data_IF_651751042632
#
_entry.id   IF_651751042632
#
_cell.length_a   1.000
_cell.length_b   1.000
_cell.length_c   1.000
_cell.angle_alpha   90.00
_cell.angle_beta   90.00
_cell.angle_gamma   90.00
#
_symmetry.space_group_name_H-M   'P 1'
#
loop_
_entity.id
_entity.type
_entity.pdbx_description
1 polymer ?
#
# COMPACT_ATOMS: atom_id res chain seq x y z
N UNK A 1 47.55 -46.82 -20.60
CA UNK A 1 46.09 -47.43 -20.09
C UNK A 1 45.37 -46.41 -19.67
N UNK A 2 45.62 -45.17 -18.45
CA UNK A 2 44.76 -44.45 -18.19
C UNK A 2 43.83 -43.38 -18.83
N UNK A 3 44.72 -43.08 -20.25
CA UNK A 3 43.66 -42.21 -20.76
C UNK A 3 42.73 -42.97 -21.49
N UNK A 4 42.63 -43.98 -22.18
CA UNK A 4 41.61 -45.20 -22.54
C UNK A 4 40.03 -45.00 -21.42
N UNK A 5 40.90 -45.03 -19.71
CA UNK A 5 39.85 -45.55 -19.18
C UNK A 5 39.26 -44.32 -18.78
N UNK A 6 39.78 -42.89 -18.92
CA UNK A 6 39.38 -41.63 -18.88
C UNK A 6 37.73 -41.00 -19.86
N UNK A 7 38.57 -41.62 -20.93
CA UNK A 7 37.96 -41.59 -22.21
C UNK A 7 36.01 -42.20 -22.19
N UNK A 8 36.71 -43.60 -21.49
CA UNK A 8 35.27 -44.37 -21.63
C UNK A 8 34.91 -44.00 -20.36
N UNK A 9 35.17 -44.26 -19.19
CA UNK A 9 34.11 -43.15 -18.25
C UNK A 9 33.51 -41.84 -18.83
N UNK A 10 34.37 -41.26 -19.34
CA UNK A 10 33.24 -39.87 -20.12
C UNK A 10 32.35 -40.40 -21.09
N UNK A 11 32.58 -41.05 -21.85
CA UNK A 11 31.63 -41.98 -22.87
C UNK A 11 30.46 -42.87 -22.45
N UNK A 12 30.42 -43.25 -20.85
CA UNK A 12 29.61 -44.02 -20.11
C UNK A 12 28.67 -43.00 -19.20
N UNK A 13 29.29 -41.76 -19.27
CA UNK A 13 28.84 -40.31 -18.72
C UNK A 13 27.58 -39.70 -19.19
N UNK A 14 28.09 -39.64 -20.68
CA UNK A 14 27.64 -39.59 -21.82
C UNK A 14 26.39 -40.18 -22.24
N UNK A 15 26.01 -41.35 -22.04
CA UNK A 15 25.72 -42.28 -22.68
C UNK A 15 23.99 -42.83 -21.34
N UNK A 16 24.45 -42.41 -20.19
CA UNK A 16 23.90 -42.10 -18.68
C UNK A 16 22.73 -40.48 -19.06
N UNK A 17 23.55 -39.50 -19.72
CA UNK A 17 22.83 -38.37 -20.06
C UNK A 17 21.99 -38.36 -21.18
N UNK A 18 22.16 -39.37 -21.85
CA UNK A 18 20.96 -39.82 -23.04
C UNK A 18 19.93 -41.06 -22.82
N UNK A 19 20.34 -41.29 -21.70
CA UNK A 19 18.76 -42.81 -21.34
C UNK A 19 17.78 -41.49 -20.56
N UNK A 20 17.52 -40.68 -20.56
CA UNK A 20 16.23 -39.84 -20.50
C UNK A 20 15.65 -39.41 -19.31
N UNK A 21 16.90 -39.38 -17.86
CA UNK A 21 16.58 -38.62 -16.92
C UNK A 21 16.75 -37.57 -17.19
N UNK A 22 17.62 -36.74 -17.69
CA UNK A 22 17.96 -34.94 -18.27
C UNK A 22 16.02 -34.74 -18.49
N UNK A 23 15.21 -35.49 -19.42
CA UNK A 23 13.95 -35.00 -20.21
C UNK A 23 13.27 -34.98 -18.87
N UNK A 24 13.26 -35.40 -17.66
CA UNK A 24 12.58 -34.84 -16.49
C UNK A 24 13.21 -34.16 -15.53
N UNK A 25 14.32 -34.15 -15.39
CA UNK A 25 15.09 -32.80 -14.75
C UNK A 25 14.63 -31.69 -14.88
N UNK A 26 14.69 -31.15 -16.55
CA UNK A 26 14.06 -30.07 -16.85
C UNK A 26 12.83 -29.37 -16.22
N UNK A 27 12.26 -30.73 -16.47
CA UNK A 27 10.42 -30.11 -15.85
C UNK A 27 10.49 -30.12 -14.52
N UNK A 28 11.17 -30.95 -13.57
CA UNK A 28 11.71 -30.68 -12.16
C UNK A 28 11.99 -29.04 -11.67
N UNK A 29 13.01 -28.87 -12.07
CA UNK A 29 13.36 -27.48 -12.49
C UNK A 29 12.56 -26.11 -12.63
N UNK A 30 11.64 -26.59 -14.00
CA UNK A 30 10.67 -25.74 -14.31
C UNK A 30 9.78 -25.46 -12.91
N UNK A 31 9.10 -26.95 -12.43
CA UNK A 31 8.32 -27.18 -11.44
C UNK A 31 8.59 -25.41 -9.87
N UNK A 32 10.10 -26.03 -10.00
CA UNK A 32 10.50 -25.87 -8.64
C UNK A 32 10.94 -24.31 -9.38
N UNK A 33 11.16 -23.75 -10.19
CA UNK A 33 10.83 -22.54 -10.70
C UNK A 33 9.68 -21.58 -10.08
N UNK A 34 8.77 -22.30 -10.76
CA UNK A 34 7.22 -21.98 -10.61
C UNK A 34 6.81 -21.90 -9.06
N UNK A 35 7.22 -22.58 -8.43
CA UNK A 35 7.16 -22.96 -6.80
C UNK A 35 7.13 -21.49 -6.16
N UNK A 36 8.97 -20.92 -6.44
CA UNK A 36 9.47 -20.15 -6.06
C UNK A 36 9.11 -18.96 -6.09
N UNK A 37 8.40 -18.95 -8.00
CA UNK A 37 8.27 -17.43 -8.09
C UNK A 37 6.50 -17.73 -7.38
N UNK A 38 5.81 -18.09 -7.33
CA UNK A 38 4.67 -18.35 -6.88
C UNK A 38 4.57 -17.93 -4.70
N UNK A 39 5.81 -18.32 -4.54
CA UNK A 39 5.87 -17.90 -3.06
C UNK A 39 6.23 -16.51 -2.83
N UNK A 40 7.36 -15.77 -4.33
CA UNK A 40 7.65 -14.47 -3.91
C UNK A 40 6.31 -13.87 -4.35
N UNK A 41 5.70 -13.98 -5.53
CA UNK A 41 4.18 -13.36 -5.32
C UNK A 41 3.57 -13.26 -4.27
N UNK A 42 2.97 -14.49 -3.69
CA UNK A 42 2.23 -14.20 -2.70
C UNK A 42 2.72 -13.61 -1.21
N UNK A 43 3.92 -13.55 -1.07
CA UNK A 43 4.82 -12.51 -0.29
C UNK A 43 4.71 -11.29 -0.04
N UNK A 44 4.68 -11.27 -1.45
CA UNK A 44 4.24 -9.30 -2.01
C UNK A 44 2.84 -9.00 -1.33
N UNK A 45 2.03 -9.67 -2.20
CA UNK A 45 0.20 -9.74 -1.70
C UNK A 45 0.40 -9.65 -0.31
N UNK A 46 1.02 -10.22 0.40
CA UNK A 46 0.33 -10.05 1.88
C UNK A 46 0.57 -9.35 2.26
N UNK A 47 2.20 -8.66 1.80
CA UNK A 47 2.62 -7.19 2.65
C UNK A 47 1.57 -6.06 2.60
N UNK A 48 1.44 -6.26 1.19
CA UNK A 48 0.44 -4.87 0.50
C UNK A 48 -1.00 -4.57 1.11
N UNK A 49 -1.36 -6.17 1.42
CA UNK A 49 -2.85 -6.23 2.44
C UNK A 49 -2.46 -5.80 3.52
N UNK A 50 -1.50 -5.97 4.69
CA UNK A 50 -1.23 -5.39 5.91
C UNK A 50 -1.33 -4.44 5.93
N UNK A 51 -0.18 -3.36 4.88
CA UNK A 51 -0.14 -1.94 5.43
C UNK A 51 -1.36 -1.39 4.82
N UNK A 52 -2.15 -1.47 3.71
CA UNK A 52 -3.41 -1.15 3.61
C UNK A 52 -4.66 -1.06 4.61
N UNK A 53 -4.68 -2.55 4.89
CA UNK A 53 -5.68 -2.42 6.15
C UNK A 53 -5.02 -1.12 7.64
N UNK A 54 -4.07 -1.14 8.03
CA UNK A 54 -3.08 -0.18 8.54
C UNK A 54 -3.24 1.05 8.36
N UNK A 55 -3.32 1.47 7.15
CA UNK A 55 -3.74 3.36 6.09
C UNK A 55 -5.06 3.09 6.81
N UNK A 56 -6.30 2.50 6.30
CA UNK A 56 -7.67 2.50 6.19
C UNK A 56 -7.90 2.84 7.70
N UNK A 57 -7.59 2.03 8.57
CA UNK A 57 -7.30 2.37 10.01
C UNK A 57 -7.15 3.96 10.76
N UNK A 58 -6.07 4.23 10.22
CA UNK A 58 -5.37 5.42 10.61
C UNK A 58 -6.22 6.61 10.35
N UNK A 59 -6.66 6.40 8.62
CA UNK A 59 -7.69 7.27 7.63
C UNK A 59 -8.97 7.68 8.32
N UNK A 60 -9.73 6.28 9.09
CA UNK A 60 -11.26 6.52 9.64
C UNK A 60 -10.65 7.48 11.13
N UNK A 61 -9.59 7.14 11.65
CA UNK A 61 -9.22 8.04 12.93
C UNK A 61 -9.40 9.19 12.84
N UNK A 62 -8.41 9.34 11.84
CA UNK A 62 -8.15 10.66 11.36
C UNK A 62 -9.25 11.86 11.26
N UNK A 63 -10.26 10.98 10.14
CA UNK A 63 -11.62 11.08 9.94
C UNK A 63 -12.60 11.95 11.16
N UNK A 64 -12.36 10.63 12.41
CA UNK A 64 -13.42 10.65 13.74
C UNK A 64 -12.60 12.13 14.22
N UNK A 65 -11.01 12.53 14.37
CA UNK A 65 -10.84 13.37 15.11
C UNK A 65 -11.12 14.78 14.37
N UNK A 66 -10.48 15.00 12.98
CA UNK A 66 -10.97 16.07 12.28
C UNK A 66 -12.61 16.38 12.40
N UNK A 67 -13.67 15.86 12.50
CA UNK A 67 -15.03 15.78 12.89
C UNK A 67 -15.14 16.31 13.80
N UNK A 68 -14.74 15.62 14.94
CA UNK A 68 -14.50 16.13 16.16
C UNK A 68 -14.04 17.58 16.52
N UNK A 69 -12.72 17.96 15.95
CA UNK A 69 -12.54 19.15 16.26
C UNK A 69 -13.45 19.94 15.43
N UNK A 70 -14.00 20.24 13.96
CA UNK A 70 -14.73 20.90 13.21
C UNK A 70 -16.15 21.20 14.36
N UNK A 71 -16.68 20.15 15.02
CA UNK A 71 -17.79 20.40 15.62
C UNK A 71 -17.73 21.19 17.15
N UNK A 72 -16.22 20.90 17.29
CA UNK A 72 -15.66 21.79 18.78
C UNK A 72 -15.81 23.28 18.33
N UNK A 73 -15.11 23.62 17.29
CA UNK A 73 -15.05 24.64 16.82
C UNK A 73 -16.15 25.39 16.26
N UNK A 74 -17.04 24.60 15.55
CA UNK A 74 -18.71 25.23 15.43
C UNK A 74 -19.53 25.71 17.18
N UNK A 75 -19.25 24.74 17.68
CA UNK A 75 -19.79 25.14 18.91
C UNK A 75 -19.11 26.57 19.65
N UNK A 76 -17.98 26.35 19.63
CA UNK A 76 -16.88 27.54 20.49
C UNK A 76 -17.42 28.77 19.92
N UNK A 77 -17.51 28.52 18.14
CA UNK A 77 -17.76 29.95 17.72
C UNK A 77 -18.89 30.83 17.68
N UNK A 78 -20.02 29.85 18.61
CA UNK A 78 -21.42 30.25 18.32
C UNK A 78 -22.08 30.97 17.24
N UNK A 79 -21.40 30.33 16.33
CA UNK A 79 -22.26 30.97 14.91
C UNK A 79 -23.74 30.70 14.13
N UNK A 80 -23.82 29.84 15.06
CA UNK A 80 -25.70 29.65 14.52
C UNK A 80 -26.22 30.20 15.56
N UNK A 81 -26.07 30.55 16.72
CA UNK A 81 -26.83 31.33 17.84
C UNK A 81 -26.56 32.82 17.16
N UNK A 82 -25.38 33.44 16.67
CA UNK A 82 -25.17 34.85 16.36
C UNK A 82 -26.03 34.93 15.30
N UNK A 83 -26.38 33.89 13.54
CA UNK A 83 -26.63 34.11 12.90
C UNK A 83 -28.31 34.45 13.11
N UNK A 84 -28.75 33.47 14.09
CA UNK A 84 -30.92 33.33 14.56
C UNK A 84 -30.67 34.60 14.80
N UNK A 85 -29.73 35.27 15.43
CA UNK A 85 -29.94 36.49 16.59
C UNK A 85 -30.42 37.66 15.49
N UNK A 86 -28.97 38.02 14.29
CA UNK A 86 -28.63 38.55 13.57
C UNK A 86 -30.32 38.61 12.37
N UNK A 87 -30.91 37.45 12.39
CA UNK A 87 -31.99 37.47 11.34
C UNK A 87 -33.05 38.02 12.38
N UNK A 88 -33.28 37.55 13.42
CA UNK A 88 -34.19 38.10 14.45
C UNK A 88 -34.22 39.50 14.54
N UNK A 89 -33.23 40.23 14.52
CA UNK A 89 -32.98 41.60 14.61
C UNK A 89 -33.15 42.31 13.17
N UNK A 90 -33.66 41.27 11.88
CA UNK A 90 -33.21 42.12 10.66
C UNK A 90 -32.32 42.97 10.32
N UNK A 91 -30.83 41.98 10.45
CA UNK A 91 -29.71 42.65 10.21
C UNK A 91 -29.62 42.18 8.37
N UNK A 92 -28.76 42.86 8.35
CA UNK A 92 -28.19 42.81 6.63
C UNK A 92 -27.28 41.97 6.96
N UNK A 93 -26.35 41.91 8.17
CA UNK A 93 -25.19 41.27 7.81
C UNK A 93 -25.02 40.08 7.46
N UNK A 94 -24.37 39.98 6.09
CA UNK A 94 -24.07 38.02 5.53
C UNK A 94 -22.78 37.81 5.99
N UNK A 95 -22.68 36.14 5.97
CA UNK A 95 -21.63 35.32 6.27
C UNK A 95 -20.89 35.74 5.66
N UNK A 96 -19.50 35.96 6.20
CA UNK A 96 -18.33 36.01 5.41
C UNK A 96 -17.74 35.07 4.45
N UNK A 97 -17.88 34.97 3.13
CA UNK A 97 -17.34 34.08 1.98
C UNK A 97 -15.88 33.93 2.11
N UNK A 98 -15.10 34.74 2.17
CA UNK A 98 -13.86 34.94 2.49
C UNK A 98 -13.61 34.18 3.88
N UNK A 99 -11.95 33.23 3.55
CA UNK A 99 -11.21 33.04 5.22
C UNK A 99 -10.78 33.70 5.41
N UNK A 100 -10.73 33.63 6.66
CA UNK A 100 -9.77 34.78 7.80
C UNK A 100 -8.27 34.82 7.34
N UNK A 101 -7.84 35.97 6.34
CA UNK A 101 -6.38 36.00 6.58
C UNK A 101 -5.88 36.68 7.43
N UNK A 102 -4.79 36.46 7.51
CA UNK A 102 -3.77 36.84 8.56
C UNK A 102 -3.48 38.36 8.03
N UNK A 103 -3.97 39.35 9.41
CA UNK A 103 -3.90 40.49 9.08
C UNK A 103 -2.02 41.25 9.47
N UNK A 104 -1.64 41.15 8.38
CA UNK A 104 -0.06 42.19 8.60
C UNK A 104 -0.12 43.33 8.97
N UNK A 105 -0.05 44.00 9.73
CA UNK A 105 -0.09 45.17 10.22
C UNK A 105 1.57 45.89 9.80
N UNK A 106 1.12 46.47 8.77
CA UNK A 106 2.26 47.62 8.68
C UNK A 106 2.84 48.64 9.52
N UNK A 107 3.92 48.99 10.45
CA UNK A 107 4.12 49.55 11.56
C UNK A 107 4.55 50.71 11.12
#
# INVERSE_FOLDING_TARGET
>A
MKAREIIDNLARGMWLVRTGIFKHATFVIYIFFLVILYIGINFGIERSQVTERTNVKVLKDLKADYTGKTARLLYQSKRLEIELKLTEYNSTLKNPQEPPRRVIMEK
#
